data_IF_792670225980
#
_entry.id   IF_792670225980
#
_cell.length_a   1.000
_cell.length_b   1.000
_cell.length_c   1.000
_cell.angle_alpha   90.00
_cell.angle_beta   90.00
_cell.angle_gamma   90.00
#
_symmetry.space_group_name_H-M   'P 1'
#
loop_
_entity.id
_entity.type
_entity.pdbx_description
1 polymer ?
#
# COMPACT_ATOMS: atom_id res chain seq x y z
N UNK A 1 32.03 -3.17 26.16
CA UNK A 1 30.54 -2.00 26.57
C UNK A 1 30.65 -1.19 25.20
N UNK A 2 30.42 -1.72 24.17
CA UNK A 2 29.80 -0.98 23.05
C UNK A 2 29.60 0.80 23.33
N UNK A 3 30.05 1.86 23.35
CA UNK A 3 29.49 3.23 23.43
C UNK A 3 28.42 3.33 22.41
N UNK A 4 27.54 2.83 22.88
CA UNK A 4 26.43 3.25 21.92
C UNK A 4 25.62 4.70 21.13
N UNK A 5 26.28 5.03 20.83
CA UNK A 5 26.37 7.17 20.31
C UNK A 5 25.10 7.02 19.77
N UNK A 6 24.60 7.93 21.01
CA UNK A 6 23.33 8.56 20.38
C UNK A 6 22.70 8.98 18.99
N UNK A 7 23.22 8.59 17.98
CA UNK A 7 22.59 8.95 16.70
C UNK A 7 21.59 9.38 16.79
N UNK A 8 21.35 10.64 16.22
CA UNK A 8 20.06 10.91 15.66
C UNK A 8 19.81 10.96 14.44
N UNK A 9 19.46 9.77 13.74
CA UNK A 9 19.35 9.15 12.18
C UNK A 9 18.30 10.53 11.37
N UNK A 10 18.61 10.65 10.18
CA UNK A 10 17.88 11.54 9.50
C UNK A 10 16.51 10.97 9.28
N UNK A 11 15.50 12.06 8.50
CA UNK A 11 13.97 11.18 8.43
C UNK A 11 14.46 10.20 7.46
N UNK A 12 15.35 10.56 6.30
CA UNK A 12 15.18 10.01 5.08
C UNK A 12 15.64 8.54 5.38
N UNK A 13 16.96 8.32 6.51
CA UNK A 13 17.52 7.22 7.25
C UNK A 13 16.22 6.78 7.74
N UNK A 14 16.00 6.89 8.22
CA UNK A 14 14.43 6.47 9.03
C UNK A 14 13.40 5.29 7.99
N UNK A 15 13.30 6.08 7.01
CA UNK A 15 12.47 5.65 6.31
C UNK A 15 13.07 4.50 5.35
N UNK A 16 14.28 4.74 4.85
CA UNK A 16 15.11 3.65 4.25
C UNK A 16 15.22 2.75 4.89
N UNK A 17 15.54 2.75 6.49
CA UNK A 17 15.44 1.60 7.47
C UNK A 17 14.34 0.89 7.56
N UNK A 18 12.84 1.84 7.52
CA UNK A 18 11.43 0.79 7.64
C UNK A 18 11.08 0.57 6.38
N UNK A 19 11.50 0.81 5.40
CA UNK A 19 10.78 0.24 3.87
C UNK A 19 11.85 -1.16 3.65
N UNK A 20 12.92 -1.08 3.53
CA UNK A 20 13.67 -2.24 2.87
C UNK A 20 14.10 -1.87 1.88
N UNK A 21 13.20 -1.86 0.87
CA UNK A 21 13.18 -2.03 -0.32
C UNK A 21 12.25 -0.78 -1.10
N UNK A 22 13.36 -0.23 -2.20
CA UNK A 22 12.97 1.23 -2.85
C UNK A 22 12.83 2.36 -2.07
N UNK A 23 13.89 2.70 -0.94
CA UNK A 23 13.80 3.43 -0.56
C UNK A 23 13.32 5.21 -1.01
N UNK A 24 14.41 5.38 -2.64
CA UNK A 24 14.12 6.33 -2.86
C UNK A 24 12.38 6.84 -3.61
N UNK A 25 11.96 6.16 -3.60
CA UNK A 25 10.62 6.32 -4.09
C UNK A 25 9.36 6.57 -2.43
N UNK A 26 9.72 5.49 -1.90
CA UNK A 26 9.25 6.28 -0.45
C UNK A 26 9.75 7.64 0.15
N UNK A 27 11.07 7.93 -0.15
CA UNK A 27 11.41 8.72 0.44
C UNK A 27 10.52 10.14 -0.13
N UNK A 28 10.35 10.36 -1.80
CA UNK A 28 9.61 11.29 -2.46
C UNK A 28 8.47 11.60 -2.18
N UNK A 29 6.75 10.42 -1.81
CA UNK A 29 6.41 10.31 -1.15
C UNK A 29 6.04 10.50 -0.35
N UNK A 30 6.79 10.06 0.60
CA UNK A 30 6.47 10.30 2.41
C UNK A 30 6.73 12.55 2.36
N UNK A 31 8.04 13.44 1.50
CA UNK A 31 8.17 14.26 1.22
C UNK A 31 6.50 14.80 0.65
N UNK A 32 6.12 14.27 -0.29
CA UNK A 32 4.95 14.92 -0.97
C UNK A 32 3.73 14.98 -0.20
N UNK A 33 3.48 13.47 0.70
CA UNK A 33 2.94 13.52 1.64
C UNK A 33 2.82 14.25 2.55
N UNK A 34 3.95 14.99 3.43
CA UNK A 34 3.66 15.41 4.30
C UNK A 34 4.34 16.99 3.96
N UNK A 35 4.34 17.88 3.30
CA UNK A 35 4.78 18.86 2.41
C UNK A 35 3.31 19.95 2.21
N UNK A 36 2.08 19.26 2.30
CA UNK A 36 1.02 19.35 2.56
C UNK A 36 0.20 19.48 3.65
N UNK A 37 -0.24 20.51 4.66
CA UNK A 37 -0.82 20.12 6.10
C UNK A 37 -2.21 19.15 5.12
N UNK A 38 -3.01 19.39 3.99
CA UNK A 38 -4.21 19.30 3.47
C UNK A 38 -3.94 17.73 3.05
N UNK A 39 -5.04 17.56 2.20
CA UNK A 39 -5.21 15.76 1.91
C UNK A 39 -4.48 15.64 0.67
N UNK A 40 -3.54 14.66 0.57
CA UNK A 40 -2.40 14.45 -0.54
C UNK A 40 -2.48 13.20 -1.04
N UNK A 41 -2.99 12.96 -2.86
CA UNK A 41 -3.11 12.16 -3.52
C UNK A 41 -1.81 11.16 -3.22
N UNK A 42 -1.73 10.30 -2.85
CA UNK A 42 -0.90 8.88 -2.55
C UNK A 42 -1.54 7.86 -3.94
N UNK A 43 -0.86 7.29 -4.71
CA UNK A 43 -0.89 6.40 -5.48
C UNK A 43 0.19 5.37 -5.72
N UNK A 44 -0.19 3.82 -5.49
CA UNK A 44 0.74 2.95 -5.49
C UNK A 44 0.62 1.96 -6.52
N UNK A 45 0.69 1.64 -7.71
CA UNK A 45 0.52 0.60 -8.66
C UNK A 45 0.84 -0.25 -8.05
N UNK A 46 1.22 -1.15 -7.66
CA UNK A 46 1.22 -2.46 -7.06
C UNK A 46 0.52 -3.08 -5.78
N UNK A 47 -0.01 -1.87 -4.92
CA UNK A 47 -0.93 -1.87 -4.43
C UNK A 47 -2.44 -2.07 -4.96
N UNK A 48 -2.43 -1.14 -6.14
CA UNK A 48 -3.30 -1.44 -7.10
C UNK A 48 -3.65 -2.68 -7.78
N UNK A 49 -2.93 -3.49 -8.40
CA UNK A 49 -2.95 -4.20 -8.95
C UNK A 49 -2.65 -5.40 -8.22
N UNK A 50 -2.14 -5.51 -7.30
CA UNK A 50 -1.82 -6.36 -6.29
C UNK A 50 -2.97 -6.84 -5.11
N UNK A 51 -3.81 -5.97 -5.23
CA UNK A 51 -5.10 -5.79 -3.98
C UNK A 51 -5.04 -6.33 -2.75
N UNK A 52 -5.43 -7.02 -2.14
CA UNK A 52 -5.32 -7.55 -0.73
C UNK A 52 -4.05 -8.15 -0.42
N UNK A 53 -3.56 -8.91 -1.63
CA UNK A 53 -2.07 -9.61 -1.50
C UNK A 53 -1.22 -8.40 -0.77
N UNK A 54 -1.22 -7.77 -1.68
CA UNK A 54 -0.10 -6.56 -1.54
C UNK A 54 -0.35 -6.00 -0.23
N UNK A 55 -1.36 -5.76 0.30
CA UNK A 55 -1.99 -5.00 1.79
C UNK A 55 -1.41 -6.11 2.43
N UNK A 56 -1.66 -7.48 2.74
CA UNK A 56 -1.54 -8.54 3.25
C UNK A 56 0.32 -8.84 3.99
N UNK A 57 0.78 -8.63 2.70
CA UNK A 57 2.29 -8.68 2.83
C UNK A 57 3.25 -7.90 3.48
N UNK A 58 2.16 -6.81 3.32
CA UNK A 58 3.16 -5.25 4.14
C UNK A 58 2.00 -5.32 5.33
N UNK A 59 1.76 -6.32 5.82
CA UNK A 59 0.65 -5.97 7.32
C UNK A 59 -0.18 -5.76 7.90
N UNK A 60 -0.84 -5.13 6.63
CA UNK A 60 -1.86 -3.69 6.39
C UNK A 60 -3.42 -4.81 6.53
N UNK A 61 -3.74 -5.37 7.39
CA UNK A 61 -4.89 -5.90 7.64
C UNK A 61 -5.98 -5.44 7.70
N UNK A 62 -6.65 -4.31 7.89
CA UNK A 62 -8.14 -3.50 8.21
C UNK A 62 -8.21 -3.17 6.34
N UNK A 63 -7.13 -2.53 5.85
CA UNK A 63 -6.91 -2.70 4.44
C UNK A 63 -6.93 -4.16 3.44
N UNK A 64 -6.42 -4.86 4.06
CA UNK A 64 -6.24 -6.18 3.69
C UNK A 64 -7.81 -6.90 3.20
N UNK A 65 -8.76 -6.85 4.52
CA UNK A 65 -9.95 -6.99 4.31
C UNK A 65 -11.03 -6.42 3.17
N UNK A 66 -10.53 -5.15 3.77
CA UNK A 66 -11.86 -4.64 2.63
C UNK A 66 -11.47 -4.66 1.76
N UNK A 67 -10.22 -4.96 0.88
CA UNK A 67 -10.19 -5.10 -0.42
C UNK A 67 -10.69 -6.66 -0.93
N UNK A 68 -10.22 -7.23 0.01
CA UNK A 68 -10.71 -8.83 -0.74
C UNK A 68 -11.99 -8.84 -0.73
N UNK A 69 -12.84 -8.18 0.32
CA UNK A 69 -13.94 -8.14 0.26
C UNK A 69 -14.41 -7.06 -1.44
N UNK A 70 -14.40 -6.52 -1.58
CA UNK A 70 -14.28 -5.78 -2.83
C UNK A 70 -13.72 -6.48 -3.94
N UNK A 71 -13.20 -7.29 -3.88
CA UNK A 71 -12.75 -7.93 -5.01
C UNK A 71 -13.05 -9.07 -5.53
N UNK A 72 -13.75 -9.50 -4.08
CA UNK A 72 -14.35 -10.57 -4.37
C UNK A 72 -15.55 -10.42 -4.94
N UNK A 73 -16.37 -9.29 -4.61
CA UNK A 73 -17.79 -9.03 -4.49
C UNK A 73 -17.45 -8.74 -6.21
N UNK A 74 -16.68 -8.14 -6.85
CA UNK A 74 -16.35 -7.32 -8.22
C UNK A 74 -16.57 -8.60 -9.00
N UNK A 75 -15.35 -9.77 -8.80
CA UNK A 75 -15.68 -11.21 -9.59
C UNK A 75 -16.99 -11.66 -9.42
N UNK A 76 -17.41 -11.68 -8.67
CA UNK A 76 -18.73 -12.50 -8.58
C UNK A 76 -20.45 -11.64 -9.82
N UNK A 77 -19.61 -10.21 -9.72
CA UNK A 77 -20.65 -9.52 -10.37
C UNK A 77 -20.02 -9.71 -11.82
N UNK A 78 -18.98 -9.66 -12.26
CA UNK A 78 -18.45 -9.55 -13.16
C UNK A 78 -19.43 -11.12 -14.20
N UNK A 79 -18.59 -12.34 -13.56
CA UNK A 79 -18.97 -13.38 -13.50
C UNK A 79 -20.49 -13.43 -14.26
N UNK A 80 -21.69 -13.34 -13.19
CA UNK A 80 -22.77 -12.40 -13.07
C UNK A 80 -23.45 -12.05 -14.69
N UNK A 81 -22.52 -10.89 -14.77
CA UNK A 81 -22.61 -10.37 -15.78
C UNK A 81 -22.18 -10.78 -16.94
N UNK A 82 -21.27 -11.83 -17.44
CA UNK A 82 -21.27 -12.46 -18.20
C UNK A 82 -21.56 -13.55 -18.87
N UNK A 83 -21.74 -14.09 -17.83
CA UNK A 83 -22.77 -15.21 -17.95
C UNK A 83 -24.41 -15.47 -17.96
N UNK A 84 -24.60 -13.69 -17.33
CA UNK A 84 -26.04 -13.84 -17.13
C UNK A 84 -27.03 -13.88 -18.81
N UNK A 85 -26.44 -13.84 -19.66
CA UNK A 85 -26.57 -13.66 -21.03
C UNK A 85 -27.43 -15.12 -21.95
N UNK A 86 -26.54 -16.07 -21.37
CA UNK A 86 -26.21 -17.61 -21.45
C UNK A 86 -27.60 -18.38 -21.63
N UNK A 87 -28.67 -17.97 -20.70
CA UNK A 87 -29.69 -18.80 -20.29
C UNK A 87 -31.12 -18.56 -21.10
N UNK A 88 -30.61 -17.31 -22.12
CA UNK A 88 -31.72 -17.20 -23.25
C UNK A 88 -32.03 -18.23 -24.68
#
# INVERSE_FOLDING_TARGET
MENKEIRNPSRDELITNFVKSNPDYYIKEFKKIGSKPTYSLSFNLFAFILGPIWFGMRNVWNWTLAFLIIETFSVVQIIRGLFGNITT
#
